data_IF_714060475988
#
_entry.id   IF_714060475988
#
_cell.length_a   1.000
_cell.length_b   1.000
_cell.length_c   1.000
_cell.angle_alpha   90.00
_cell.angle_beta   90.00
_cell.angle_gamma   90.00
#
_symmetry.space_group_name_H-M   'P 1'
#
loop_
_entity.id
_entity.type
_entity.pdbx_description
1 polymer ?
#
# COMPACT_ATOMS: atom_id res chain seq x y z
N UNK A 1 9.68 -14.05 6.62
CA UNK A 1 10.65 -13.51 5.93
C UNK A 1 10.51 -12.06 5.47
N UNK A 2 11.12 -10.86 5.85
CA UNK A 2 10.92 -9.49 5.54
C UNK A 2 11.62 -9.69 4.13
N UNK A 3 10.95 -9.12 3.38
CA UNK A 3 10.72 -8.62 1.82
C UNK A 3 12.23 -7.52 1.94
N UNK A 4 13.19 -7.95 1.32
CA UNK A 4 14.46 -6.90 0.87
C UNK A 4 14.25 -5.73 0.45
N UNK A 5 15.39 -5.03 0.32
CA UNK A 5 14.77 -3.25 -0.06
C UNK A 5 14.64 -3.66 -2.12
N UNK A 6 16.53 -4.49 -2.39
CA UNK A 6 15.64 -4.95 -4.02
C UNK A 6 14.71 -5.70 -4.59
N UNK A 7 14.39 -6.71 -3.12
CA UNK A 7 12.90 -7.38 -3.94
C UNK A 7 11.47 -6.40 -4.00
N UNK A 8 12.04 -5.20 -3.03
CA UNK A 8 10.45 -4.62 -3.19
C UNK A 8 10.78 -3.33 -4.07
N UNK A 9 11.88 -2.87 -4.56
CA UNK A 9 11.94 -2.27 -5.78
C UNK A 9 11.16 -3.70 -7.41
N UNK A 10 11.91 -4.63 -7.00
CA UNK A 10 11.56 -5.61 -8.16
C UNK A 10 9.89 -5.58 -8.45
N UNK A 11 9.26 -5.72 -7.19
CA UNK A 11 7.85 -5.49 -7.32
C UNK A 11 7.16 -4.54 -7.36
N UNK A 12 7.56 -3.08 -7.24
CA UNK A 12 7.12 -2.38 -7.72
C UNK A 12 7.24 -2.03 -9.05
N UNK A 13 8.72 -2.42 -9.73
CA UNK A 13 9.16 -2.57 -11.39
C UNK A 13 7.91 -3.31 -12.05
N UNK A 14 7.61 -4.31 -11.39
CA UNK A 14 6.64 -5.56 -12.68
C UNK A 14 5.78 -4.73 -12.27
N UNK A 15 5.25 -4.30 -11.14
CA UNK A 15 4.14 -3.67 -11.36
C UNK A 15 3.37 -2.10 -12.12
N UNK A 16 4.25 -1.71 -12.13
CA UNK A 16 4.68 -0.19 -13.35
C UNK A 16 4.33 -1.00 -14.38
N UNK A 17 5.40 -1.92 -15.05
CA UNK A 17 5.48 -2.42 -16.59
C UNK A 17 4.31 -2.92 -16.39
N UNK A 18 3.20 -3.49 -15.85
CA UNK A 18 2.14 -4.17 -16.37
C UNK A 18 1.04 -3.16 -16.53
N UNK A 19 1.25 -1.57 -16.12
CA UNK A 19 0.32 -0.48 -16.72
C UNK A 19 -0.04 -0.36 -17.72
N UNK A 20 -1.68 0.01 -18.51
CA UNK A 20 -1.30 0.72 -19.62
C UNK A 20 -0.34 1.59 -20.09
N UNK A 21 0.21 1.72 -21.10
CA UNK A 21 1.24 2.66 -22.01
C UNK A 21 1.25 3.68 -21.70
N UNK A 22 -0.12 4.64 -21.55
CA UNK A 22 -0.36 5.67 -21.42
C UNK A 22 0.01 6.49 -20.02
N UNK A 23 -0.46 5.51 -18.69
CA UNK A 23 -0.56 5.65 -17.96
C UNK A 23 1.57 5.28 -16.75
N UNK A 24 1.89 4.33 -17.61
CA UNK A 24 3.43 4.23 -17.55
C UNK A 24 3.97 5.27 -18.12
N UNK A 25 3.79 5.73 -19.35
CA UNK A 25 4.68 7.54 -19.85
C UNK A 25 4.29 8.49 -18.79
N UNK A 26 3.51 8.41 -17.64
CA UNK A 26 3.75 9.45 -16.83
C UNK A 26 4.27 9.52 -15.69
N UNK A 27 5.13 8.08 -15.68
CA UNK A 27 6.49 7.82 -14.89
C UNK A 27 7.39 8.41 -15.32
N UNK A 28 8.06 9.29 -14.74
CA UNK A 28 9.54 9.81 -15.08
C UNK A 28 10.65 8.79 -15.62
N UNK A 29 11.26 8.74 -16.43
CA UNK A 29 11.98 8.03 -16.66
C UNK A 29 13.21 7.63 -15.57
N UNK A 30 13.53 8.45 -14.72
CA UNK A 30 14.70 8.46 -13.69
C UNK A 30 14.35 7.80 -12.50
N UNK A 31 13.04 7.46 -12.69
CA UNK A 31 11.89 6.91 -11.37
C UNK A 31 12.30 5.12 -11.99
N UNK A 32 11.65 4.79 -13.03
CA UNK A 32 11.83 3.72 -13.63
C UNK A 32 13.35 3.33 -13.61
N UNK A 33 14.43 3.98 -14.18
CA UNK A 33 15.67 3.62 -14.28
C UNK A 33 16.20 3.69 -12.56
N UNK A 34 15.82 3.90 -11.13
CA UNK A 34 16.09 3.70 -10.54
C UNK A 34 15.59 2.17 -9.76
N UNK A 35 14.07 2.38 -9.65
CA UNK A 35 13.78 0.63 -9.56
C UNK A 35 14.48 -0.51 -10.53
N UNK A 36 14.82 -0.38 -11.84
CA UNK A 36 15.52 -1.02 -12.75
C UNK A 36 16.86 -0.93 -11.87
N UNK A 37 17.75 -0.53 -11.59
CA UNK A 37 18.76 -0.41 -11.12
C UNK A 37 19.03 -1.39 -9.87
N UNK A 38 17.97 -0.99 -9.02
CA UNK A 38 18.08 -1.48 -7.92
C UNK A 38 17.20 -2.69 -7.48
N UNK A 39 16.92 -3.49 -8.42
CA UNK A 39 15.74 -4.25 -8.76
C UNK A 39 16.80 -5.62 -8.11
N UNK A 40 16.13 -6.87 -7.38
CA UNK A 40 16.46 -7.83 -7.51
C UNK A 40 16.35 -8.93 -8.40
N UNK A 41 17.52 -9.13 -9.40
CA UNK A 41 17.22 -9.75 -10.64
C UNK A 41 16.92 -11.40 -10.58
N UNK A 42 17.20 -11.88 -9.19
CA UNK A 42 16.83 -13.39 -8.95
C UNK A 42 15.63 -13.60 -8.56
N UNK A 43 14.63 -12.64 -7.49
CA UNK A 43 13.40 -12.64 -7.12
C UNK A 43 12.58 -12.40 -8.52
N UNK A 44 11.82 -13.27 -8.99
CA UNK A 44 10.58 -13.08 -9.22
C UNK A 44 9.34 -12.85 -8.49
N UNK A 45 8.42 -11.54 -9.30
CA UNK A 45 7.50 -11.32 -8.76
C UNK A 45 6.13 -10.98 -10.15
N UNK A 46 5.20 -11.55 -10.29
CA UNK A 46 4.48 -11.93 -11.05
C UNK A 46 3.20 -11.14 -11.23
N UNK A 47 2.84 -10.43 -11.89
CA UNK A 47 1.18 -9.33 -11.67
C UNK A 47 0.05 -10.26 -12.73
N UNK A 48 -0.49 -10.97 -11.26
CA UNK A 48 -1.64 -11.68 -12.05
C UNK A 48 -2.82 -10.59 -12.35
N UNK A 49 -3.22 -10.09 -13.63
CA UNK A 49 -4.21 -9.68 -13.57
C UNK A 49 -5.27 -9.52 -13.63
N UNK A 50 -5.54 -11.13 -12.95
CA UNK A 50 -6.80 -11.53 -12.83
C UNK A 50 -7.44 -11.12 -11.45
N UNK A 51 -6.31 -11.07 -10.43
CA UNK A 51 -6.81 -10.57 -9.02
C UNK A 51 -6.82 -9.24 -8.52
N UNK A 52 -7.11 -8.77 -7.56
CA UNK A 52 -6.84 -7.60 -6.89
C UNK A 52 -5.61 -6.95 -6.69
N UNK A 53 -5.09 -5.74 -7.07
CA UNK A 53 -3.67 -5.58 -6.09
C UNK A 53 -3.70 -5.34 -5.11
N UNK A 54 -4.77 -5.43 -3.85
CA UNK A 54 -4.40 -6.29 -2.33
C UNK A 54 -4.48 -7.63 -1.91
N UNK A 55 -4.50 -8.68 -2.99
CA UNK A 55 -4.29 -9.90 -2.63
C UNK A 55 -2.88 -10.09 -3.50
N UNK A 56 -2.54 -8.76 -4.42
CA UNK A 56 -1.11 -9.40 -4.45
C UNK A 56 -0.25 -9.24 -3.44
N UNK A 57 0.55 -10.15 -3.15
CA UNK A 57 1.18 -10.62 -1.90
C UNK A 57 2.75 -9.34 -2.25
N UNK A 58 2.30 -8.17 -1.76
CA UNK A 58 3.76 -6.97 -2.01
C UNK A 58 4.10 -6.43 -0.51
N UNK A 59 5.27 -6.68 -1.09
CA UNK A 59 5.84 -5.74 0.49
C UNK A 59 5.12 -4.55 0.99
N UNK A 60 5.07 -4.67 2.50
CA UNK A 60 4.93 -2.92 3.12
C UNK A 60 6.06 -1.80 2.32
N UNK A 61 7.39 -2.30 1.87
CA UNK A 61 8.12 -0.99 1.69
C UNK A 61 7.57 -0.57 -0.22
N UNK A 62 7.24 -2.29 -1.08
CA UNK A 62 6.89 -1.80 -2.04
C UNK A 62 5.16 -0.69 -1.98
N UNK A 63 4.48 -1.26 -1.31
CA UNK A 63 3.33 -0.91 -1.21
C UNK A 63 3.23 0.69 -0.81
N UNK A 64 4.31 1.38 0.19
CA UNK A 64 4.23 2.79 0.31
C UNK A 64 5.65 3.09 -0.82
N UNK A 65 6.12 2.51 -2.03
CA UNK A 65 6.72 3.46 -2.81
C UNK A 65 5.62 3.37 -3.77
N UNK A 66 4.60 2.90 -4.42
CA UNK A 66 3.40 2.76 -5.11
C UNK A 66 3.01 4.12 -4.78
N UNK A 67 2.65 4.19 -3.59
CA UNK A 67 1.75 5.23 -2.90
C UNK A 67 2.39 6.62 -3.13
N UNK A 68 3.24 6.65 -3.14
CA UNK A 68 4.30 7.75 -3.38
C UNK A 68 4.40 8.10 -4.55
N UNK A 69 4.81 7.27 -5.75
CA UNK A 69 4.63 7.37 -6.80
C UNK A 69 3.21 7.69 -7.59
N UNK A 70 2.19 7.07 -7.28
CA UNK A 70 0.43 7.48 -7.45
C UNK A 70 0.16 8.71 -6.91
N UNK A 71 1.16 9.11 -5.80
CA UNK A 71 0.60 10.48 -5.14
C UNK A 71 1.45 11.89 -6.22
N UNK A 72 2.50 11.33 -6.62
CA UNK A 72 3.67 12.19 -7.78
C UNK A 72 2.34 12.98 -9.13
N UNK A 73 2.36 11.61 -9.72
CA UNK A 73 2.33 11.30 -10.57
C UNK A 73 0.60 10.84 -11.34
N UNK A 74 0.09 10.42 -10.59
CA UNK A 74 -1.09 10.10 -10.66
C UNK A 74 -2.33 10.92 -10.11
N UNK A 75 -1.93 11.44 -9.22
CA UNK A 75 -3.25 11.99 -8.08
C UNK A 75 -3.51 13.24 -8.68
N UNK A 76 -4.85 13.38 -8.07
CA UNK A 76 -5.17 14.75 -8.27
C UNK A 76 -5.01 15.44 -7.25
N UNK A 77 -5.22 16.99 -7.22
CA UNK A 77 -5.55 17.51 -5.40
C UNK A 77 -6.04 16.76 -4.60
N UNK A 78 -7.35 16.55 -5.16
CA UNK A 78 -8.86 16.12 -4.18
C UNK A 78 -7.90 15.39 -3.56
N UNK A 79 -7.30 14.12 -4.64
CA UNK A 79 -7.20 12.56 -4.03
C UNK A 79 -5.86 12.74 -2.90
N UNK A 80 -4.66 14.02 -3.26
CA UNK A 80 -3.81 13.66 -2.47
C UNK A 80 -4.03 14.77 -1.00
N UNK A 81 -5.16 15.14 -0.69
CA UNK A 81 -5.81 15.92 0.42
C UNK A 81 -6.56 14.84 1.35
N UNK A 82 -7.00 14.17 0.50
CA UNK A 82 -7.47 12.43 0.97
C UNK A 82 -6.51 11.80 1.53
N UNK A 83 -5.63 11.58 0.27
CA UNK A 83 -4.29 10.49 0.74
C UNK A 83 -3.82 11.08 2.38
N UNK A 84 -3.32 12.37 2.53
CA UNK A 84 -2.95 13.12 3.28
C UNK A 84 -3.55 12.82 4.82
N UNK A 85 -4.71 13.10 4.68
CA UNK A 85 -6.17 12.34 6.12
C UNK A 85 -5.75 11.56 6.87
N UNK A 86 -5.70 10.39 5.69
CA UNK A 86 -5.80 8.49 5.85
C UNK A 86 -4.17 8.41 6.43
N UNK A 87 -3.24 9.09 6.02
CA UNK A 87 -1.88 8.94 6.46
C UNK A 87 -1.48 9.32 7.55
N UNK A 88 -2.28 10.75 8.34
CA UNK A 88 -2.19 11.26 9.08
C UNK A 88 -2.93 10.40 10.59
N UNK A 89 -4.19 9.80 9.91
CA UNK A 89 -5.14 8.90 10.94
C UNK A 89 -4.32 7.98 10.89
N UNK A 90 -3.68 6.99 10.24
CA UNK A 90 -3.04 5.94 10.69
C UNK A 90 -1.90 6.46 11.58
N UNK A 91 -1.19 6.94 11.55
CA UNK A 91 0.25 7.79 12.19
C UNK A 91 -0.32 8.31 13.40
N UNK A 92 -1.48 8.45 13.33
CA UNK A 92 -1.96 8.35 15.25
C UNK A 92 -2.46 7.63 15.65
N UNK A 93 -3.26 6.25 14.80
CA UNK A 93 -3.44 5.22 15.11
C UNK A 93 -2.09 4.18 16.05
N UNK A 94 -0.84 4.51 14.96
CA UNK A 94 0.78 3.70 15.68
C UNK A 94 0.87 4.69 16.53
N UNK A 95 0.67 6.00 16.79
CA UNK A 95 1.35 6.66 17.84
C UNK A 95 0.80 6.14 19.07
N UNK A 96 -0.68 6.12 19.35
CA UNK A 96 -1.48 5.73 20.59
C UNK A 96 -1.24 4.35 20.80
N UNK A 97 -1.45 3.46 19.79
CA UNK A 97 -0.87 2.40 19.91
C UNK A 97 0.49 1.75 20.61
N UNK A 98 1.80 2.82 20.10
CA UNK A 98 2.98 2.99 20.99
C UNK A 98 2.93 3.69 22.88
N UNK A 99 1.91 4.83 22.63
CA UNK A 99 2.09 5.51 23.70
C UNK A 99 1.10 4.40 24.86
N UNK A 100 0.00 3.37 24.38
CA UNK A 100 -0.37 2.35 24.95
C UNK A 100 0.81 1.52 25.52
N UNK A 101 1.25 1.09 24.84
CA UNK A 101 2.32 0.04 25.18
C UNK A 101 3.36 0.41 25.99
N UNK A 102 4.05 1.58 25.66
CA UNK A 102 5.21 2.19 26.65
C UNK A 102 4.76 2.96 27.92
N UNK A 103 3.09 2.89 28.20
CA UNK A 103 2.44 3.50 28.83
C UNK A 103 3.19 2.98 30.75
N UNK A 104 3.67 3.97 31.36
CA UNK A 104 3.90 3.53 32.47
C UNK A 104 3.27 2.45 33.88
N UNK A 105 1.86 2.38 33.66
CA UNK A 105 1.46 1.31 34.14
C UNK A 105 1.45 -0.34 33.21
N UNK A 106 1.51 0.42 31.69
CA UNK A 106 1.69 -1.24 31.24
C UNK A 106 3.11 -1.71 31.47
N UNK A 107 3.77 -0.89 31.65
CA UNK A 107 5.52 -1.23 31.98
C UNK A 107 5.48 -2.29 33.09
N UNK A 108 4.56 -1.51 34.12
CA UNK A 108 4.65 -2.12 35.28
C UNK A 108 3.65 -3.40 35.36
N UNK A 109 2.80 -3.19 34.37
CA UNK A 109 1.82 -4.73 34.90
C UNK A 109 2.57 -5.43 34.11
N UNK A 110 3.30 -5.29 33.12
CA UNK A 110 4.10 -6.72 31.88
C UNK A 110 4.72 -7.03 32.60
N UNK A 111 6.13 -6.95 34.01
CA UNK A 111 6.55 -7.27 34.93
C UNK A 111 6.14 -8.32 35.93
N UNK A 112 4.45 -8.08 36.11
CA UNK A 112 3.66 -9.10 36.07
C UNK A 112 3.26 -10.59 35.63
N UNK A 113 3.14 -10.67 34.26
CA UNK A 113 2.43 -11.22 33.15
C UNK A 113 3.20 -11.95 32.42
N UNK A 114 4.66 -12.29 32.62
CA UNK A 114 5.07 -12.96 31.98
C UNK A 114 4.83 -14.16 31.45
N UNK A 115 3.69 -14.69 31.26
CA UNK A 115 3.14 -15.65 30.27
C UNK A 115 2.24 -15.41 29.02
N UNK A 116 2.32 -15.94 27.79
CA UNK A 116 1.39 -16.16 26.97
C UNK A 116 1.34 -15.16 25.33
N UNK A 117 1.90 -15.38 24.40
CA UNK A 117 1.54 -15.20 23.59
C UNK A 117 0.81 -14.78 22.71
N UNK A 118 -0.15 -13.53 22.08
CA UNK A 118 -0.57 -13.54 20.98
C UNK A 118 -0.34 -13.36 19.65
N UNK A 119 -0.62 -14.35 18.71
CA UNK A 119 -0.15 -14.01 17.18
C UNK A 119 -1.30 -13.07 16.78
N UNK A 120 -1.04 -12.19 16.03
CA UNK A 120 -2.28 -10.99 15.21
C UNK A 120 -2.71 -11.70 14.30
N UNK A 121 -3.65 -12.35 13.46
CA UNK A 121 -4.15 -12.94 12.36
C UNK A 121 -5.33 -12.20 12.11
N UNK A 122 -5.44 -11.39 10.70
CA UNK A 122 -6.74 -11.17 9.78
C UNK A 122 -8.45 -10.27 10.31
N UNK A 123 -8.16 -9.21 9.62
CA UNK A 123 -9.27 -8.35 9.08
C UNK A 123 -9.53 -8.70 7.95
N UNK A 124 -10.11 -9.47 6.98
CA UNK A 124 -10.47 -9.26 6.03
C UNK A 124 -12.13 -9.00 5.66
N UNK A 125 -12.53 -7.79 5.13
CA UNK A 125 -13.71 -7.62 4.62
C UNK A 125 -14.01 -7.59 2.66
N UNK A 126 -15.02 -8.58 3.02
CA UNK A 126 -15.48 -9.16 1.86
C UNK A 126 -16.06 -8.28 0.88
N UNK A 127 -16.47 -7.58 -0.48
CA UNK A 127 -17.50 -7.43 -1.92
C UNK A 127 -16.97 -8.03 -2.44
N UNK A 128 -18.10 -8.87 -3.06
CA UNK A 128 -18.23 -9.11 -4.58
C UNK A 128 -17.55 -8.48 -5.78
N UNK A 129 -17.57 -9.76 -6.66
CA UNK A 129 -16.54 -9.41 -8.09
C UNK A 129 -17.28 -9.12 -9.13
N UNK A 130 -16.54 -7.88 -9.88
CA UNK A 130 -16.99 -7.15 -10.96
C UNK A 130 -15.53 -6.82 -11.65
N UNK A 131 -15.79 -7.24 -12.81
CA UNK A 131 -14.20 -7.00 -13.90
C UNK A 131 -13.39 -5.90 -13.47
N UNK A 132 -12.29 -5.38 -13.35
CA UNK A 132 -11.04 -4.98 -12.93
C UNK A 132 -11.00 -3.16 -13.69
N UNK A 133 -11.57 -3.15 -15.02
CA UNK A 133 -11.40 -2.27 -15.48
C UNK A 133 -12.60 -1.40 -15.24
N UNK A 134 -13.82 -1.90 -15.08
CA UNK A 134 -15.16 -1.89 -14.45
C UNK A 134 -15.14 -0.60 -13.29
N UNK A 135 -14.61 -1.33 -11.99
CA UNK A 135 -14.28 -1.16 -10.70
C UNK A 135 -13.12 -0.05 -10.59
N UNK A 136 -12.34 0.27 -11.19
CA UNK A 136 -11.59 1.44 -11.43
C UNK A 136 -11.88 2.75 -12.17
N UNK A 137 -12.76 2.10 -12.76
CA UNK A 137 -13.80 3.49 -13.64
C UNK A 137 -14.91 3.79 -12.70
N UNK A 138 -15.57 2.49 -11.96
CA UNK A 138 -16.69 2.99 -11.12
C UNK A 138 -16.41 3.54 -9.99
N UNK A 139 -14.96 3.21 -9.24
CA UNK A 139 -14.35 3.54 -8.00
C UNK A 139 -14.54 5.31 -8.14
N UNK A 140 -13.96 5.92 -9.26
CA UNK A 140 -13.41 7.30 -9.80
C UNK A 140 -14.94 8.39 -9.86
N UNK A 141 -16.31 7.04 -10.79
CA UNK A 141 -17.63 7.43 -10.82
C UNK A 141 -18.45 7.61 -9.56
N UNK A 142 -17.97 6.55 -8.45
CA UNK A 142 -18.78 6.49 -7.56
C UNK A 142 -18.40 7.95 -6.33
N UNK A 143 -16.97 8.37 -6.65
CA UNK A 143 -16.79 9.30 -5.87
C UNK A 143 -17.10 10.75 -6.83
N UNK A 144 -17.47 10.86 -7.85
CA UNK A 144 -18.44 12.60 -8.95
C UNK A 144 -19.66 12.30 -8.42
N UNK A 145 -20.73 10.69 -8.14
CA UNK A 145 -22.43 10.51 -7.81
C UNK A 145 -22.42 11.02 -6.86
N UNK A 146 -21.55 10.64 -5.20
CA UNK A 146 -21.91 11.35 -3.99
C UNK A 146 -21.48 12.72 -3.79
N UNK A 147 -21.07 13.04 -4.26
CA UNK A 147 -20.72 14.87 -4.57
C UNK A 147 -21.97 15.33 -5.19
N UNK A 148 -23.10 15.39 -5.47
CA UNK A 148 -24.26 15.90 -5.94
C UNK A 148 -25.60 15.44 -4.76
N UNK A 149 -25.64 16.48 -3.95
CA UNK A 149 -26.26 16.93 -3.21
C UNK A 149 -25.98 18.43 -2.12
#
# INVERSE_FOLDING_TARGET
>A
MQKTFAMSCTEVYEIINSLPKEEFEKIPLHEIEFLKKNKDNEYKFIVDKNINIEELNISKRANAMIVILWEKYFASDIQKQKLKVILDNNQKIVNKKREEQYSYQELFNKNRKQNNHPTLENSLLDIRKEKWYNKLHNFFKRIIYKFKL
#
